data_IF_998473805149
#
_entry.id   IF_998473805149
#
_cell.length_a   1.000
_cell.length_b   1.000
_cell.length_c   1.000
_cell.angle_alpha   90.00
_cell.angle_beta   90.00
_cell.angle_gamma   90.00
#
_symmetry.space_group_name_H-M   'P 1'
#
loop_
_entity.id
_entity.type
_entity.pdbx_description
1 polymer ?
#
# COMPACT_ATOMS: atom_id res chain seq x y z
N UNK A 1 -9.55 -4.12 -22.78
CA UNK A 1 -10.84 -4.89 -22.42
C UNK A 1 -12.18 -3.80 -21.51
N UNK A 2 -13.23 -4.04 -21.48
CA UNK A 2 -14.45 -3.28 -21.53
C UNK A 2 -14.52 -3.70 -20.00
N UNK A 3 -14.91 -2.80 -19.18
CA UNK A 3 -15.25 -3.01 -18.08
C UNK A 3 -16.55 -2.87 -17.80
N UNK A 4 -17.84 -2.81 -18.57
CA UNK A 4 -19.27 -2.87 -18.60
C UNK A 4 -19.73 -4.57 -19.26
N UNK A 5 -18.49 -5.18 -19.72
CA UNK A 5 -19.20 -6.42 -20.08
C UNK A 5 -17.97 -7.73 -19.98
N UNK A 6 -17.08 -7.15 -19.15
CA UNK A 6 -16.06 -8.11 -19.40
C UNK A 6 -15.02 -8.41 -17.74
N UNK A 7 -16.05 -7.67 -17.12
CA UNK A 7 -15.69 -7.94 -15.43
C UNK A 7 -17.06 -8.13 -14.45
N UNK A 8 -18.17 -8.20 -15.64
CA UNK A 8 -19.55 -8.82 -14.88
C UNK A 8 -19.00 -9.97 -14.07
N UNK A 9 -19.44 -10.12 -12.94
CA UNK A 9 -19.45 -11.66 -12.30
C UNK A 9 -20.77 -12.88 -13.16
N UNK A 10 -19.99 -13.93 -13.43
CA UNK A 10 -21.11 -14.85 -13.34
C UNK A 10 -21.80 -15.21 -12.08
N UNK A 11 -23.25 -15.34 -11.22
CA UNK A 11 -23.64 -15.68 -10.18
C UNK A 11 -24.15 -16.83 -9.98
N UNK A 12 -24.88 -16.97 -10.63
CA UNK A 12 -25.85 -18.50 -11.15
C UNK A 12 -26.51 -18.57 -12.77
N UNK A 13 -27.09 -19.74 -12.47
CA UNK A 13 -28.23 -20.17 -13.87
C UNK A 13 -29.12 -19.08 -14.12
N UNK A 14 -30.16 -19.32 -15.36
CA UNK A 14 -30.86 -18.17 -16.02
C UNK A 14 -31.71 -17.94 -14.83
N UNK A 15 -32.76 -19.82 -13.93
CA UNK A 15 -33.42 -19.73 -13.37
C UNK A 15 -33.72 -18.83 -12.17
N UNK A 16 -32.27 -18.47 -11.72
CA UNK A 16 -32.34 -17.47 -10.55
C UNK A 16 -31.80 -16.24 -10.48
N UNK A 17 -32.72 -16.09 -11.95
CA UNK A 17 -32.80 -14.59 -12.22
C UNK A 17 -33.37 -13.69 -10.81
N UNK A 18 -33.19 -12.37 -10.44
CA UNK A 18 -33.80 -11.74 -9.74
C UNK A 18 -33.62 -12.40 -7.79
N UNK A 19 -33.47 -13.61 -7.90
CA UNK A 19 -33.17 -14.10 -6.61
C UNK A 19 -32.13 -13.52 -5.59
N UNK A 20 -31.21 -12.85 -6.30
CA UNK A 20 -29.82 -12.36 -5.90
C UNK A 20 -30.37 -11.17 -4.35
N UNK A 21 -31.67 -9.98 -4.64
CA UNK A 21 -31.92 -9.39 -3.69
C UNK A 21 -32.53 -10.12 -2.70
N UNK A 22 -33.58 -11.12 -2.99
CA UNK A 22 -33.77 -11.97 -2.05
C UNK A 22 -32.46 -13.13 -0.84
N UNK A 23 -31.80 -13.04 -1.52
CA UNK A 23 -30.45 -13.86 -0.55
C UNK A 23 -29.69 -12.69 -0.24
N UNK A 24 -29.55 -11.55 -0.10
CA UNK A 24 -29.26 -10.30 0.51
C UNK A 24 -29.50 -10.43 1.72
N UNK A 25 -31.26 -10.21 1.51
CA UNK A 25 -32.10 -9.60 2.54
C UNK A 25 -32.27 -11.00 3.39
N UNK A 26 -32.25 -12.10 3.24
CA UNK A 26 -32.86 -12.95 4.09
C UNK A 26 -31.14 -12.87 4.63
N UNK A 27 -29.85 -13.03 4.31
CA UNK A 27 -28.32 -12.93 5.27
C UNK A 27 -28.48 -11.61 5.97
N UNK A 28 -29.24 -10.63 5.71
CA UNK A 28 -28.83 -9.47 6.32
C UNK A 28 -30.32 -9.02 7.47
N UNK A 29 -31.41 -10.13 7.44
CA UNK A 29 -32.52 -10.83 8.30
C UNK A 29 -33.05 -9.52 8.22
N UNK A 30 -33.60 -8.84 7.33
CA UNK A 30 -34.74 -8.04 6.97
C UNK A 30 -34.47 -6.77 5.49
N UNK A 31 -34.88 -6.36 5.49
CA UNK A 31 -35.44 -5.12 4.37
C UNK A 31 -34.43 -4.53 3.94
N UNK A 32 -32.96 -4.45 2.75
CA UNK A 32 -32.08 -3.88 2.28
C UNK A 32 -32.71 -2.50 2.21
N UNK A 33 -31.91 -1.23 2.43
CA UNK A 33 -32.06 0.16 1.70
C UNK A 33 -31.49 0.78 1.14
N UNK A 34 -29.62 -0.07 1.58
CA UNK A 34 -28.42 0.03 0.31
C UNK A 34 -27.47 -0.63 0.69
N UNK A 35 -27.16 -0.83 -0.48
CA UNK A 35 -25.38 -1.61 0.30
C UNK A 35 -24.16 -1.55 -0.91
N UNK A 36 -22.96 -1.84 -0.10
CA UNK A 36 -22.24 -1.90 -0.42
C UNK A 36 -21.58 -3.13 -0.81
N UNK A 37 -21.22 -3.95 -2.14
CA UNK A 37 -20.92 -4.97 -2.33
C UNK A 37 -19.62 -5.13 -3.07
N UNK A 38 -18.76 -5.88 -2.72
CA UNK A 38 -17.14 -6.19 -3.41
C UNK A 38 -16.85 -7.53 -3.55
N UNK A 39 -16.26 -7.72 -4.80
CA UNK A 39 -15.88 -9.32 -4.94
C UNK A 39 -14.50 -9.21 -4.69
N UNK A 40 -14.23 -10.96 -3.93
CA UNK A 40 -13.05 -11.04 -3.72
C UNK A 40 -12.31 -12.40 -3.51
N UNK A 41 -11.26 -12.53 -4.09
CA UNK A 41 -10.55 -13.97 -4.64
C UNK A 41 -10.61 -15.02 -3.36
N UNK A 42 -11.66 -16.21 -3.72
CA UNK A 42 -11.50 -16.96 -2.70
C UNK A 42 -10.25 -17.82 -2.20
N UNK A 43 -9.27 -18.18 -3.60
CA UNK A 43 -8.31 -18.52 -3.53
C UNK A 43 -7.31 -18.14 -2.45
N UNK A 44 -7.00 -19.02 -1.69
CA UNK A 44 -5.91 -19.17 -0.13
C UNK A 44 -4.55 -18.80 -0.91
N UNK A 45 -3.75 -17.83 -0.36
CA UNK A 45 -2.54 -17.73 0.00
C UNK A 45 -1.40 -19.23 -0.10
N UNK A 46 -0.50 -19.25 -1.23
CA UNK A 46 0.15 -20.24 -1.14
C UNK A 46 1.91 -20.12 -1.36
N UNK A 47 2.92 -20.52 -0.55
CA UNK A 47 4.30 -20.43 -0.53
C UNK A 47 4.43 -21.71 -1.78
N UNK A 48 5.02 -21.18 -2.96
CA UNK A 48 5.46 -22.00 -4.11
C UNK A 48 6.98 -22.03 -4.40
N UNK A 49 7.36 -22.44 -5.76
CA UNK A 49 9.13 -22.22 -6.01
C UNK A 49 9.48 -23.25 -5.77
N UNK A 50 11.14 -23.71 -6.60
CA UNK A 50 11.64 -25.04 -6.43
C UNK A 50 12.09 -24.96 -5.04
N UNK A 51 12.48 -23.81 -4.66
CA UNK A 51 13.00 -23.18 -3.12
C UNK A 51 11.73 -22.65 -2.24
N UNK A 52 10.63 -22.76 -2.55
CA UNK A 52 9.60 -21.50 -1.40
C UNK A 52 9.98 -20.40 -1.00
N UNK A 53 10.38 -20.08 -2.64
CA UNK A 53 10.83 -18.35 -2.91
C UNK A 53 9.72 -17.20 -2.62
N UNK A 54 8.64 -18.05 -2.97
CA UNK A 54 7.99 -17.06 -3.90
C UNK A 54 6.18 -17.33 -2.85
N UNK A 55 5.73 -15.64 -2.56
CA UNK A 55 4.25 -16.39 -1.85
C UNK A 55 3.86 -15.56 -2.77
N UNK A 56 2.17 -16.28 -2.92
CA UNK A 56 1.33 -15.53 -4.04
C UNK A 56 0.07 -15.70 -3.38
N UNK A 57 -0.60 -14.22 -3.38
CA UNK A 57 -2.47 -14.31 -2.29
C UNK A 57 -3.03 -12.96 -3.28
N UNK A 58 -4.20 -13.02 -3.03
CA UNK A 58 -4.84 -11.93 -3.40
C UNK A 58 -4.82 -10.71 -2.36
N UNK A 59 -4.48 -9.23 -2.87
CA UNK A 59 -4.42 -7.93 -2.47
C UNK A 59 -2.73 -7.73 -1.47
N UNK A 60 -1.85 -8.35 -1.91
CA UNK A 60 -0.41 -8.53 -1.07
C UNK A 60 -0.17 -6.96 -1.51
N UNK A 61 -0.54 -5.97 -2.09
CA UNK A 61 -0.86 -4.90 -2.19
C UNK A 61 -2.21 -4.44 -2.15
N UNK A 62 -2.77 -3.87 -0.52
CA UNK A 62 -1.15 -3.60 -0.04
C UNK A 62 -1.00 -3.74 1.40
N UNK A 63 -1.73 -5.67 1.69
CA UNK A 63 -1.58 -6.05 2.76
C UNK A 63 -0.14 -6.19 3.76
N UNK A 64 0.49 -6.25 2.55
CA UNK A 64 2.23 -6.70 3.20
C UNK A 64 2.46 -5.64 3.98
N UNK A 65 2.76 -4.67 3.10
CA UNK A 65 3.66 -3.33 3.82
C UNK A 65 2.80 -3.01 5.20
N UNK A 66 1.08 -3.22 5.04
CA UNK A 66 0.31 -2.63 6.21
C UNK A 66 0.64 -3.93 7.26
N UNK A 67 0.86 -4.72 7.13
CA UNK A 67 1.28 -6.05 8.29
C UNK A 67 2.48 -5.62 8.78
N UNK A 68 3.89 -5.56 7.33
CA UNK A 68 4.97 -5.05 8.15
C UNK A 68 5.46 -3.89 9.19
N UNK A 69 4.87 -2.65 8.82
CA UNK A 69 4.48 -1.41 9.51
C UNK A 69 3.92 -1.72 10.63
N UNK A 70 2.67 -2.37 10.66
CA UNK A 70 1.94 -2.56 11.89
C UNK A 70 2.95 -3.66 12.71
N UNK A 71 3.49 -4.86 12.37
CA UNK A 71 5.06 -5.60 13.06
C UNK A 71 5.41 -4.19 13.72
N UNK A 72 6.33 -3.37 12.78
CA UNK A 72 7.29 -2.77 12.95
C UNK A 72 6.69 -1.58 14.55
N UNK A 73 5.76 -1.04 14.20
CA UNK A 73 5.02 -0.14 15.25
C UNK A 73 5.05 -0.85 16.40
N UNK A 74 4.11 -2.16 16.31
CA UNK A 74 3.83 -3.49 18.18
C UNK A 74 5.29 -3.35 18.75
N UNK A 75 6.63 -3.23 17.85
CA UNK A 75 7.51 -3.32 18.37
C UNK A 75 8.55 -1.80 19.00
N UNK A 76 7.52 -1.18 18.64
CA UNK A 76 8.43 0.18 18.70
C UNK A 76 8.48 0.51 19.86
N UNK A 77 9.56 1.40 20.91
CA UNK A 77 9.88 2.07 21.76
C UNK A 77 9.49 3.28 21.85
N UNK A 78 8.77 3.95 23.10
CA UNK A 78 8.04 5.06 22.90
C UNK A 78 9.41 6.13 23.81
N UNK A 79 10.64 5.95 23.47
CA UNK A 79 11.76 6.92 24.28
C UNK A 79 12.33 8.00 23.99
N UNK A 80 12.13 8.59 22.71
CA UNK A 80 12.31 9.92 22.43
C UNK A 80 11.20 10.73 21.04
N UNK A 81 10.31 9.75 21.00
CA UNK A 81 9.57 10.06 19.79
C UNK A 81 7.68 8.90 20.08
N UNK A 82 7.08 9.66 19.40
CA UNK A 82 5.84 8.97 19.56
C UNK A 82 5.64 8.17 18.70
N UNK A 83 5.40 6.81 18.58
CA UNK A 83 5.42 6.27 17.03
C UNK A 83 3.66 6.39 16.55
N UNK A 84 3.33 6.04 14.96
CA UNK A 84 1.95 6.08 14.91
C UNK A 84 1.90 5.30 14.05
N UNK A 85 0.90 4.21 13.88
CA UNK A 85 0.70 3.94 12.51
C UNK A 85 -0.65 3.83 12.17
N UNK A 86 -0.83 4.06 10.76
CA UNK A 86 -2.19 4.44 10.24
C UNK A 86 -2.19 3.72 8.95
N UNK A 87 -3.27 2.57 9.07
CA UNK A 87 -3.57 2.17 7.72
C UNK A 87 -4.83 3.12 7.22
N UNK A 88 -4.91 3.00 6.33
CA UNK A 88 -5.80 4.59 5.04
C UNK A 88 -6.62 3.37 3.91
N UNK A 89 -7.39 3.84 4.06
CA UNK A 89 -9.03 2.96 3.32
C UNK A 89 -8.72 3.39 1.90
N UNK A 90 -9.12 2.87 0.65
CA UNK A 90 -9.32 3.55 -0.78
C UNK A 90 -7.89 3.99 -1.07
N UNK A 91 -6.94 3.49 -1.01
CA UNK A 91 -6.12 3.88 -1.72
C UNK A 91 -6.07 3.86 -3.68
N UNK A 92 -6.53 2.26 -3.56
CA UNK A 92 -6.69 2.04 -5.14
C UNK A 92 -7.99 2.86 -6.00
N UNK A 93 -8.36 3.32 -5.47
CA UNK A 93 -9.92 4.33 -6.20
C UNK A 93 -9.26 5.63 -5.65
N UNK A 94 -8.43 6.07 -5.47
CA UNK A 94 -8.30 7.64 -5.41
C UNK A 94 -7.66 8.21 -4.12
N UNK A 95 -7.87 7.56 -2.66
CA UNK A 95 -7.65 8.14 -1.35
C UNK A 95 -9.16 9.19 -0.87
N UNK A 96 -10.13 9.66 -1.51
CA UNK A 96 -10.72 10.24 -1.27
C UNK A 96 -12.40 9.70 -0.48
N UNK A 97 -11.42 8.87 0.11
CA UNK A 97 -12.73 8.84 1.59
C UNK A 97 -12.74 9.34 2.50
N UNK A 98 -13.56 9.25 3.80
CA UNK A 98 -13.01 10.22 5.08
C UNK A 98 -12.19 9.21 6.07
N UNK A 99 -11.66 8.02 5.52
CA UNK A 99 -10.71 7.15 6.02
C UNK A 99 -9.73 7.52 4.77
N UNK A 100 -9.52 7.87 3.78
CA UNK A 100 -8.67 7.76 2.71
C UNK A 100 -7.27 8.95 3.69
N UNK A 101 -6.11 8.90 2.48
CA UNK A 101 -5.13 9.56 2.71
C UNK A 101 -5.19 11.34 2.10
N UNK A 102 -6.41 11.38 1.88
CA UNK A 102 -6.63 12.43 1.23
C UNK A 102 -7.66 13.41 2.36
N UNK A 103 -8.08 12.37 3.32
CA UNK A 103 -9.01 13.07 4.37
C UNK A 103 -8.23 13.46 5.47
N UNK A 104 -8.53 14.40 6.21
CA UNK A 104 -8.45 15.39 7.73
C UNK A 104 -7.82 14.13 8.46
N UNK A 105 -8.27 12.69 8.20
CA UNK A 105 -8.04 11.98 9.78
C UNK A 105 -6.53 11.67 10.09
N UNK A 106 -5.90 11.25 9.55
CA UNK A 106 -4.58 11.34 9.99
C UNK A 106 -4.03 13.08 11.04
N UNK A 107 -4.02 13.82 9.88
CA UNK A 107 -3.63 15.11 10.57
C UNK A 107 -4.89 15.90 11.89
N UNK A 108 -5.94 14.77 11.75
CA UNK A 108 -6.18 15.25 13.08
C UNK A 108 -6.44 14.41 14.44
N UNK A 109 -5.85 13.21 13.91
CA UNK A 109 -5.44 12.36 15.03
C UNK A 109 -4.40 13.02 15.96
N UNK A 110 -3.10 12.83 14.55
CA UNK A 110 -2.02 14.16 15.18
C UNK A 110 -2.59 14.91 15.86
N UNK A 111 -3.42 15.90 15.91
CA UNK A 111 -3.61 17.25 16.31
C UNK A 111 -4.34 16.85 17.56
N UNK A 112 -5.00 16.01 17.96
CA UNK A 112 -5.72 15.00 19.44
C UNK A 112 -4.60 14.40 20.20
N UNK A 113 -3.73 14.25 19.68
CA UNK A 113 -2.69 13.56 20.32
C UNK A 113 -1.52 14.35 21.37
N UNK A 114 -1.00 15.54 20.03
CA UNK A 114 -0.25 16.61 20.23
C UNK A 114 -1.00 17.52 21.40
N UNK A 115 -2.96 17.74 21.32
CA UNK A 115 -2.77 18.20 22.58
C UNK A 115 -2.93 17.70 23.80
N UNK A 116 -3.68 16.58 23.81
CA UNK A 116 -3.36 15.00 24.66
C UNK A 116 -2.33 15.48 25.93
N UNK A 117 -0.92 15.35 25.05
CA UNK A 117 -0.09 15.62 25.53
C UNK A 117 0.79 17.06 25.82
N UNK A 118 -0.28 18.17 25.54
CA UNK A 118 -0.10 19.50 25.73
C UNK A 118 1.35 19.74 25.08
N UNK A 119 1.32 18.97 23.50
CA UNK A 119 2.86 19.75 23.06
C UNK A 119 2.56 20.20 21.45
N UNK A 120 3.43 21.03 21.33
CA UNK A 120 3.01 22.29 20.07
C UNK A 120 3.23 21.96 19.21
N UNK A 121 2.25 21.42 18.47
CA UNK A 121 1.53 21.12 17.08
C UNK A 121 2.74 21.43 16.24
N UNK A 122 2.93 22.70 15.63
CA UNK A 122 4.07 22.96 14.97
C UNK A 122 5.71 22.39 15.42
N UNK A 123 5.79 22.25 16.83
CA UNK A 123 6.96 21.76 16.37
C UNK A 123 7.38 20.62 16.13
N UNK A 124 6.15 19.64 16.91
CA UNK A 124 5.69 18.05 16.66
C UNK A 124 5.82 17.50 15.29
N UNK A 125 5.44 18.37 14.24
CA UNK A 125 5.38 18.21 13.05
C UNK A 125 6.51 18.02 12.27
N UNK A 126 7.05 19.50 12.69
CA UNK A 126 8.76 20.23 12.17
C UNK A 126 9.63 18.71 12.57
N UNK A 127 9.47 18.06 13.73
CA UNK A 127 10.63 17.22 13.90
C UNK A 127 9.78 15.85 14.05
N UNK A 128 8.88 15.48 12.81
CA UNK A 128 8.34 14.49 12.54
C UNK A 128 8.90 13.72 11.37
N UNK A 129 8.76 12.46 11.15
CA UNK A 129 9.05 11.90 9.63
C UNK A 129 8.12 10.71 9.35
N UNK A 130 7.36 10.69 8.24
CA UNK A 130 6.59 10.07 7.64
C UNK A 130 6.74 9.04 7.15
N UNK A 131 6.95 7.68 6.63
CA UNK A 131 7.25 6.77 6.18
C UNK A 131 5.75 6.46 5.42
N UNK A 132 5.56 6.56 3.86
CA UNK A 132 4.51 5.46 3.50
C UNK A 132 5.11 4.39 3.11
N UNK A 133 4.39 3.48 2.62
CA UNK A 133 4.17 2.27 2.01
C UNK A 133 3.17 1.32 1.76
N UNK A 134 3.89 0.98 0.68
CA UNK A 134 2.97 0.92 -0.83
C UNK A 134 3.81 -0.39 -1.59
N UNK A 135 3.65 -1.41 -2.22
CA UNK A 135 4.75 -2.26 -2.66
C UNK A 135 4.80 -1.73 -4.16
N UNK A 136 6.10 -2.30 -4.70
CA UNK A 136 6.54 -1.54 -5.68
C UNK A 136 6.27 -2.77 -6.99
N UNK A 137 6.22 -2.08 -8.14
CA UNK A 137 6.77 -3.24 -9.29
C UNK A 137 7.83 -3.89 -9.16
N UNK A 138 8.11 -5.11 -9.07
CA UNK A 138 9.02 -6.07 -9.35
C UNK A 138 9.28 -6.09 -11.19
N UNK A 139 10.59 -5.93 -11.03
CA UNK A 139 10.90 -6.37 -12.55
C UNK A 139 10.73 -7.81 -13.45
N UNK A 140 9.38 -7.66 -13.94
CA UNK A 140 9.65 -9.01 -14.92
C UNK A 140 10.48 -9.85 -15.50
N UNK A 141 10.93 -10.86 -14.84
CA UNK A 141 11.59 -11.37 -15.94
C UNK A 141 11.94 -11.76 -17.26
N UNK A 142 10.67 -12.12 -17.99
CA UNK A 142 10.44 -11.92 -19.23
C UNK A 142 9.79 -10.74 -19.90
N UNK A 143 9.94 -9.69 -19.20
CA UNK A 143 9.68 -8.20 -19.98
C UNK A 143 10.97 -7.06 -18.92
N UNK A 144 11.78 -7.11 -18.82
CA UNK A 144 12.89 -6.42 -18.44
C UNK A 144 12.98 -5.03 -19.19
N UNK A 145 12.63 -5.22 -20.12
CA UNK A 145 12.36 -3.83 -20.95
C UNK A 145 10.85 -2.79 -20.51
N UNK A 146 10.04 -3.40 -20.00
CA UNK A 146 9.57 -2.23 -19.05
C UNK A 146 9.87 -1.53 -17.76
N UNK A 147 10.54 -1.59 -17.54
CA UNK A 147 11.40 -1.29 -16.30
C UNK A 147 11.91 -0.59 -16.83
N UNK A 148 13.00 0.40 -15.46
CA UNK A 148 14.17 1.00 -15.92
C UNK A 148 15.15 0.55 -15.73
N UNK A 149 16.15 0.96 -16.58
CA UNK A 149 17.02 -0.33 -16.78
C UNK A 149 18.09 -0.28 -15.62
N UNK A 150 18.45 1.37 -15.01
CA UNK A 150 19.45 1.05 -14.06
C UNK A 150 18.57 1.11 -12.52
N UNK A 151 17.51 1.08 -12.34
CA UNK A 151 16.87 1.07 -11.09
C UNK A 151 15.51 0.46 -11.06
N UNK A 152 15.77 -0.91 -11.60
CA UNK A 152 14.39 -1.74 -11.71
C UNK A 152 14.47 -2.83 -10.25
N UNK A 153 13.46 -2.77 -9.52
CA UNK A 153 13.59 -3.56 -8.21
C UNK A 153 13.62 -5.44 -8.79
N UNK A 154 13.70 -6.07 -7.77
CA UNK A 154 13.85 -7.52 -7.86
C UNK A 154 13.14 -7.90 -6.41
N UNK A 155 12.47 -8.98 -7.03
CA UNK A 155 11.83 -9.88 -5.72
C UNK A 155 13.09 -10.28 -4.81
N UNK A 156 12.62 -10.13 -3.67
CA UNK A 156 13.99 -10.82 -2.23
C UNK A 156 15.62 -9.63 -2.51
N UNK A 157 14.87 -8.48 -2.74
CA UNK A 157 15.95 -7.23 -3.04
C UNK A 157 15.84 -6.95 -1.90
N UNK A 158 14.86 -6.57 -0.79
CA UNK A 158 14.85 -6.15 -0.12
C UNK A 158 13.95 -4.57 0.13
N UNK A 159 13.80 -3.75 1.02
CA UNK A 159 13.26 -2.28 0.72
C UNK A 159 13.56 -1.94 -0.48
N UNK A 160 12.43 -1.10 -1.55
CA UNK A 160 12.06 -0.63 -2.00
C UNK A 160 12.02 0.89 -1.79
N UNK A 161 13.00 1.85 -1.91
CA UNK A 161 12.70 3.38 -2.34
C UNK A 161 12.65 3.75 -3.76
N UNK A 162 11.44 4.14 -3.66
CA UNK A 162 10.75 5.15 -4.47
C UNK A 162 10.64 6.45 -4.63
N UNK A 163 11.21 6.67 -6.34
CA UNK A 163 11.57 7.81 -6.87
C UNK A 163 10.51 8.27 -8.04
N UNK A 164 10.42 10.08 -8.05
CA UNK A 164 9.62 10.44 -9.02
C UNK A 164 9.79 11.44 -9.59
N UNK A 165 10.47 12.02 -10.70
CA UNK A 165 10.73 13.72 -10.87
C UNK A 165 9.27 14.61 -10.76
N UNK A 166 7.85 13.91 -11.32
CA UNK A 166 7.07 14.88 -11.37
C UNK A 166 6.41 14.52 -9.59
N UNK A 167 7.12 14.41 -9.10
CA UNK A 167 6.41 13.91 -7.17
C UNK A 167 4.80 13.34 -6.91
N UNK A 168 5.26 11.70 -8.25
CA UNK A 168 4.42 10.70 -7.59
C UNK A 168 4.77 9.89 -6.34
N UNK A 169 5.50 10.34 -5.92
CA UNK A 169 6.51 9.51 -4.19
C UNK A 169 6.91 10.61 -4.05
N UNK A 170 6.90 11.05 -2.95
CA UNK A 170 7.36 11.97 -1.97
C UNK A 170 9.04 12.14 -1.59
N UNK A 171 9.48 11.09 -2.26
CA UNK A 171 10.58 10.78 -1.95
C UNK A 171 11.75 11.40 -2.42
N UNK A 172 12.64 12.19 -1.48
CA UNK A 172 13.64 13.34 -1.81
C UNK A 172 15.21 12.87 -1.08
N UNK A 173 15.89 13.53 -1.72
CA UNK A 173 17.66 12.93 -1.09
C UNK A 173 17.62 12.86 0.50
N UNK A 174 16.72 13.70 1.08
CA UNK A 174 17.20 13.58 2.49
C UNK A 174 16.15 12.16 2.84
N UNK A 175 15.11 12.69 2.88
CA UNK A 175 14.28 10.82 3.05
C UNK A 175 15.34 9.78 2.86
N UNK A 176 15.71 9.80 1.29
CA UNK A 176 16.05 8.70 0.91
C UNK A 176 17.20 8.67 2.15
N UNK A 177 18.39 9.49 2.34
CA UNK A 177 19.32 8.85 2.87
C UNK A 177 18.56 8.58 4.38
N UNK A 178 17.95 9.05 4.82
CA UNK A 178 17.23 8.23 6.53
C UNK A 178 17.27 7.28 6.11
N UNK A 179 16.06 6.69 5.41
CA UNK A 179 15.40 5.38 4.97
C UNK A 179 16.92 4.30 4.93
N UNK A 180 17.77 4.68 3.74
CA UNK A 180 19.57 3.63 3.82
C UNK A 180 19.93 3.56 5.07
N UNK A 181 19.71 4.76 5.61
CA UNK A 181 20.08 4.64 6.92
C UNK A 181 19.45 3.90 7.84
N UNK A 182 18.16 3.82 7.96
CA UNK A 182 17.53 2.81 8.78
C UNK A 182 17.81 1.71 8.45
N UNK A 183 17.85 1.07 7.37
CA UNK A 183 17.80 -0.26 6.60
C UNK A 183 18.98 -0.75 6.84
N UNK A 184 20.29 0.08 6.39
CA UNK A 184 21.71 -0.32 7.09
C UNK A 184 22.00 -0.84 8.54
N UNK A 185 21.26 -0.06 9.20
CA UNK A 185 21.49 -0.42 11.08
C UNK A 185 20.30 -1.24 10.97
N UNK A 186 19.74 -1.85 10.67
CA UNK A 186 18.91 -2.77 10.82
C UNK A 186 19.31 -4.35 10.36
N UNK A 187 20.29 -3.91 9.03
CA UNK A 187 20.86 -5.28 8.35
C UNK A 187 20.04 -5.74 7.22
N UNK A 188 18.94 -4.76 6.49
CA UNK A 188 18.01 -5.51 5.77
C UNK A 188 18.74 -4.52 4.12
N UNK A 189 18.56 -5.26 2.80
CA UNK A 189 18.60 -4.79 1.56
C UNK A 189 17.80 -3.77 1.00
N UNK A 190 18.21 -2.64 1.02
CA UNK A 190 17.15 -1.94 0.19
C UNK A 190 17.72 -1.24 -1.56
N UNK A 191 16.91 -1.11 -2.34
CA UNK A 191 17.00 -1.05 -3.82
C UNK A 191 15.86 0.23 -3.97
N UNK A 192 16.19 0.71 -5.06
CA UNK A 192 15.76 2.05 -6.03
C UNK A 192 14.52 1.59 -6.67
N UNK A 193 13.55 2.62 -6.67
CA UNK A 193 12.58 2.38 -7.88
C UNK A 193 12.40 3.36 -8.60
N UNK A 194 12.63 3.70 -10.00
CA UNK A 194 12.19 4.84 -10.99
C UNK A 194 11.05 4.20 -12.23
N UNK A 195 10.35 5.20 -11.84
CA UNK A 195 9.29 4.09 -13.35
C UNK A 195 10.27 4.92 -14.84
N UNK A 196 10.03 3.87 -15.64
CA UNK A 196 10.35 4.24 -16.90
C UNK A 196 9.95 6.08 -17.38
N UNK A 197 10.53 6.88 -18.20
CA UNK A 197 9.77 8.26 -18.33
C UNK A 197 8.51 8.14 -18.89
N UNK A 198 9.20 6.96 -20.14
CA UNK A 198 7.77 6.79 -21.43
C UNK A 198 7.00 6.12 -21.01
N UNK A 199 6.88 5.00 -19.97
CA UNK A 199 5.52 4.63 -19.35
C UNK A 199 4.80 5.57 -18.27
N UNK A 200 3.66 5.49 -18.55
CA UNK A 200 2.91 5.83 -17.03
C UNK A 200 2.75 5.47 -15.77
N UNK A 201 3.31 5.94 -14.53
CA UNK A 201 3.40 5.43 -13.64
C UNK A 201 2.38 5.96 -12.85
N UNK A 202 1.53 4.76 -11.56
CA UNK A 202 0.95 5.46 -10.52
C UNK A 202 1.65 6.56 -9.47
N UNK A 203 0.62 6.59 -8.70
CA UNK A 203 1.09 7.40 -7.26
C UNK A 203 0.98 6.90 -6.15
N UNK A 204 1.28 7.21 -5.01
CA UNK A 204 1.41 6.61 -3.91
C UNK A 204 0.34 7.36 -3.10
N UNK A 205 -0.28 6.75 -1.61
CA UNK A 205 -1.06 7.31 -0.66
C UNK A 205 0.19 8.69 0.07
N UNK A 206 1.70 8.96 -0.16
CA UNK A 206 2.29 9.58 0.40
C UNK A 206 2.15 10.90 0.39
N UNK A 207 1.95 11.16 -1.48
CA UNK A 207 2.40 11.97 -1.91
C UNK A 207 0.91 13.14 -1.99
N UNK A 208 -0.29 12.12 -1.53
CA UNK A 208 -1.85 13.05 -1.48
C UNK A 208 -1.80 13.06 0.42
N UNK A 209 -0.95 12.56 1.54
CA UNK A 209 -1.33 12.78 2.35
C UNK A 209 -0.27 14.06 2.63
N UNK A 210 0.84 14.14 1.82
CA UNK A 210 1.34 15.25 2.46
C UNK A 210 0.97 16.72 2.27
N UNK A 211 0.26 16.51 1.66
CA UNK A 211 -0.96 17.63 1.18
C UNK A 211 -1.92 17.70 2.70
N UNK A 212 -1.95 16.94 3.29
CA UNK A 212 -2.84 17.11 4.68
C UNK A 212 -1.84 17.12 5.94
N UNK A 213 -0.89 16.44 6.36
CA UNK A 213 0.37 16.56 6.79
C UNK A 213 1.63 16.50 6.57
N UNK A 214 2.01 17.66 6.26
CA UNK A 214 3.25 18.51 5.34
C UNK A 214 4.81 18.19 6.68
N UNK A 215 5.25 17.00 6.79
CA UNK A 215 6.39 16.50 7.16
C UNK A 215 7.52 15.96 6.07
N UNK A 216 9.13 15.99 6.24
CA UNK A 216 9.41 14.97 5.55
C UNK A 216 9.18 13.81 5.51
N UNK A 217 9.32 12.97 4.55
CA UNK A 217 8.46 11.28 3.87
C UNK A 217 9.32 10.71 3.34
N UNK A 218 9.54 10.05 3.13
CA UNK A 218 9.48 8.56 2.00
C UNK A 218 8.87 7.43 2.13
N UNK A 219 8.58 6.86 0.50
CA UNK A 219 7.68 6.05 -0.20
C UNK A 219 8.48 5.40 -0.58
N UNK A 220 7.97 4.13 0.42
CA UNK A 220 8.48 3.01 0.39
C UNK A 220 7.81 1.63 -0.09
N UNK A 221 8.55 0.66 -0.10
CA UNK A 221 7.73 -0.91 -0.55
C UNK A 221 8.26 -1.92 -0.68
N UNK A 222 7.41 -3.09 -1.06
CA UNK A 222 7.88 -4.31 -1.27
C UNK A 222 7.98 -4.57 -2.91
N UNK A 223 9.17 -5.39 -3.44
CA UNK A 223 9.15 -6.09 -4.88
C UNK A 223 8.10 -6.62 -5.23
N UNK A 224 7.00 -6.52 -5.86
CA UNK A 224 6.20 -7.59 -6.79
C UNK A 224 5.97 -7.71 -7.48
N UNK A 225 5.47 -9.09 -8.53
CA UNK A 225 4.98 -8.98 -10.02
C UNK A 225 3.43 -9.03 -9.54
N UNK A 226 2.37 -8.62 -10.41
CA UNK A 226 1.67 -9.27 -11.19
C UNK A 226 0.45 -8.13 -9.96
N UNK A 227 1.08 -7.04 -9.45
CA UNK A 227 0.17 -5.63 -8.64
C UNK A 227 -1.04 -5.57 -9.77
N UNK A 228 -2.15 -5.82 -8.72
CA UNK A 228 -3.80 -5.49 -9.37
C UNK A 228 -4.13 -6.60 -9.75
N UNK A 229 -3.51 -7.79 -9.94
CA UNK A 229 -4.41 -8.94 -10.36
C UNK A 229 -5.55 -9.38 -9.08
N UNK A 230 -6.02 -10.34 -9.55
CA UNK A 230 -6.84 -11.13 -8.27
C UNK A 230 -5.89 -11.94 -7.60
N UNK A 231 -4.02 -12.64 -8.00
CA UNK A 231 -3.50 -12.67 -7.24
C UNK A 231 -1.64 -12.54 -7.84
N UNK A 232 -1.53 -11.77 -6.44
CA UNK A 232 -0.46 -11.03 -6.76
C UNK A 232 0.98 -12.15 -6.40
N UNK A 233 2.35 -11.76 -6.99
CA UNK A 233 3.27 -13.08 -6.15
C UNK A 233 4.35 -11.86 -5.63
N UNK A 234 4.94 -12.29 -4.54
CA UNK A 234 5.77 -11.39 -3.78
C UNK A 234 7.31 -12.45 -3.41
N UNK A 235 8.41 -12.37 -3.07
CA UNK A 235 9.60 -13.22 -2.56
C UNK A 235 9.19 -13.76 -0.95
N UNK A 236 9.26 -14.48 -0.35
CA UNK A 236 9.06 -14.62 1.05
C UNK A 236 9.92 -14.07 2.20
N UNK A 237 11.12 -14.08 1.33
CA UNK A 237 12.47 -13.46 1.99
C UNK A 237 12.00 -11.94 2.35
N UNK A 238 11.13 -10.99 1.66
CA UNK A 238 10.75 -9.34 1.62
C UNK A 238 9.81 -9.37 2.79
N UNK A 239 9.11 -10.43 2.95
CA UNK A 239 7.80 -10.35 4.20
C UNK A 239 7.99 -10.34 5.48
#
# INVERSE_FOLDING_TARGET
WNPVTDVLPLLASPESKGKFAELLEKEAGGRILSHDLFLYIRQKASVWGLDESFLSSAALDDLECVWGCFQGFLRSSTGHSIPLFAALDSEEVGSCSPQGAASTLLYQTISRIAQALSLDENRLLAQSFLVSADNAHAQHPNHPELADSGNAPKMGGGIVIKFNANLRYCTDGLSAAVMRTVCRKAGVASQNYYNRPDIPGGSTLGCISIGQVSVPTADIGLAQLAMHSCYETAAVSDA
#
